data_IF_111119963181
#
_entry.id   IF_111119963181
#
_cell.length_a   1.000
_cell.length_b   1.000
_cell.length_c   1.000
_cell.angle_alpha   90.00
_cell.angle_beta   90.00
_cell.angle_gamma   90.00
#
_symmetry.space_group_name_H-M   'P 1'
#
loop_
_entity.id
_entity.type
_entity.pdbx_description
1 polymer ?
#
# COMPACT_ATOMS: atom_id res chain seq x y z
N UNK A 1 -18.17 -7.37 -19.70
CA UNK A 1 -19.50 -6.16 -18.80
C UNK A 1 -20.41 -7.21 -18.24
N UNK A 2 -20.36 -6.34 -16.52
CA UNK A 2 -21.31 -7.43 -15.34
C UNK A 2 -22.22 -6.25 -15.41
N UNK A 3 -23.42 -7.06 -15.30
CA UNK A 3 -24.89 -5.76 -14.94
C UNK A 3 -24.53 -6.39 -13.61
N UNK A 4 -24.65 -5.56 -12.09
CA UNK A 4 -24.80 -5.27 -11.06
C UNK A 4 -26.03 -4.42 -10.67
N UNK A 5 -27.01 -5.46 -9.31
CA UNK A 5 -27.74 -4.38 -8.74
C UNK A 5 -27.13 -3.89 -7.57
N UNK A 6 -27.58 -2.28 -6.97
CA UNK A 6 -27.19 -1.57 -5.92
C UNK A 6 -28.21 -1.97 -4.90
N UNK A 7 -27.66 -2.47 -4.05
CA UNK A 7 -28.64 -2.99 -2.80
C UNK A 7 -28.76 -1.74 -2.07
N UNK A 8 -29.60 -1.91 -0.72
CA UNK A 8 -29.94 -0.82 0.38
C UNK A 8 -28.28 0.21 0.80
N UNK A 9 -28.60 1.27 1.03
CA UNK A 9 -27.12 1.86 1.15
C UNK A 9 -25.93 2.06 0.46
N UNK A 10 -25.74 1.75 -0.77
CA UNK A 10 -25.28 2.14 -2.30
C UNK A 10 -24.10 0.55 -2.11
N UNK A 11 -24.54 -0.77 -1.49
CA UNK A 11 -24.03 -1.91 -1.52
C UNK A 11 -23.84 -2.75 -2.62
N UNK A 12 -22.99 -2.69 -3.81
CA UNK A 12 -22.81 -3.68 -4.84
C UNK A 12 -22.30 -4.84 -4.55
N UNK A 13 -21.87 -5.99 -5.24
CA UNK A 13 -21.40 -7.28 -5.72
C UNK A 13 -20.74 -7.14 -6.58
N UNK A 14 -19.56 -7.12 -6.26
CA UNK A 14 -18.28 -7.29 -7.47
C UNK A 14 -18.39 -9.05 -8.13
N UNK A 15 -18.74 -8.99 -9.54
CA UNK A 15 -18.67 -10.70 -9.87
C UNK A 15 -17.16 -11.23 -9.75
N UNK A 16 -17.62 -12.55 -9.34
CA UNK A 16 -16.62 -13.59 -9.41
C UNK A 16 -15.23 -13.28 -10.36
N UNK A 17 -15.25 -13.07 -11.65
CA UNK A 17 -14.76 -12.75 -12.62
C UNK A 17 -13.97 -11.17 -12.33
N UNK A 18 -14.55 -10.32 -11.88
CA UNK A 18 -13.46 -9.42 -12.35
C UNK A 18 -12.82 -9.22 -10.70
N UNK A 19 -13.12 -10.07 -9.48
CA UNK A 19 -12.35 -10.47 -8.18
C UNK A 19 -10.96 -11.19 -8.66
N UNK A 20 -11.06 -12.11 -9.72
CA UNK A 20 -9.92 -13.29 -9.63
C UNK A 20 -8.59 -11.97 -10.49
N UNK A 21 -9.85 -11.25 -11.32
CA UNK A 21 -8.39 -10.10 -12.64
C UNK A 21 -7.87 -9.46 -11.44
N UNK A 22 -8.77 -8.62 -10.76
CA UNK A 22 -8.42 -7.38 -9.57
C UNK A 22 -7.29 -8.29 -8.59
N UNK A 23 -7.25 -9.10 -8.30
CA UNK A 23 -6.61 -10.19 -7.57
C UNK A 23 -7.23 -9.38 -5.72
N UNK A 24 -8.77 -9.42 -5.93
CA UNK A 24 -9.15 -8.98 -4.31
C UNK A 24 -9.54 -10.05 -3.62
N UNK A 25 -9.07 -9.69 -2.04
CA UNK A 25 -9.39 -10.92 -1.34
C UNK A 25 -10.49 -10.28 -0.90
N UNK A 26 -10.45 -11.37 0.36
CA UNK A 26 -11.99 -10.82 1.17
C UNK A 26 -11.12 -9.81 1.96
N UNK A 27 -12.36 -9.17 2.28
CA UNK A 27 -11.87 -7.16 3.12
C UNK A 27 -10.98 -6.76 2.26
N UNK A 28 -10.37 -6.63 0.91
CA UNK A 28 -9.87 -6.14 0.12
C UNK A 28 -10.95 -4.30 -0.17
N UNK A 29 -9.67 -3.39 0.65
CA UNK A 29 -10.20 -2.36 0.39
C UNK A 29 -10.13 -2.04 -0.96
N UNK A 30 -11.12 -0.66 -1.45
CA UNK A 30 -10.96 -0.03 -2.21
C UNK A 30 -11.17 1.33 -2.42
N UNK A 31 -10.15 2.38 -3.29
CA UNK A 31 -10.40 3.70 -3.44
C UNK A 31 -11.50 3.80 -4.54
N UNK A 32 -12.57 4.76 -4.12
CA UNK A 32 -13.70 5.35 -4.91
C UNK A 32 -13.65 6.90 -5.06
N UNK A 33 -13.53 6.85 -6.78
CA UNK A 33 -13.01 7.74 -7.33
C UNK A 33 -14.86 8.06 -8.10
N UNK A 34 -15.25 9.44 -8.09
CA UNK A 34 -16.59 10.07 -8.79
C UNK A 34 -15.87 10.86 -9.93
N UNK A 35 -16.19 10.60 -11.43
CA UNK A 35 -15.45 11.40 -12.13
C UNK A 35 -16.78 11.43 -13.35
N UNK A 36 -17.09 12.46 -13.69
CA UNK A 36 -18.15 13.42 -14.02
C UNK A 36 -19.30 12.04 -13.48
N UNK A 37 -19.69 11.38 -14.60
CA UNK A 37 -21.00 10.36 -14.49
C UNK A 37 -20.57 9.07 -13.64
N UNK A 38 -19.46 8.76 -13.33
CA UNK A 38 -18.65 7.42 -13.52
C UNK A 38 -18.07 7.33 -12.45
N UNK A 39 -17.89 6.12 -11.49
CA UNK A 39 -17.54 5.77 -10.30
C UNK A 39 -16.28 4.82 -10.98
N UNK A 40 -15.07 5.61 -10.37
CA UNK A 40 -13.67 4.51 -10.46
C UNK A 40 -13.43 3.65 -8.91
N UNK A 41 -13.24 2.26 -9.28
CA UNK A 41 -12.98 2.05 -8.15
C UNK A 41 -11.69 0.85 -8.26
N UNK A 42 -10.54 1.42 -7.63
CA UNK A 42 -9.10 1.19 -7.25
C UNK A 42 -9.12 0.37 -6.95
N UNK A 43 -8.09 -1.17 -6.37
CA UNK A 43 -8.19 -1.79 -5.47
C UNK A 43 -6.75 -0.72 -4.28
N UNK A 44 -7.12 -0.49 -3.27
CA UNK A 44 -5.93 0.42 -2.60
C UNK A 44 -4.70 -0.86 -2.27
N UNK A 45 -3.69 -0.19 -2.79
CA UNK A 45 -2.78 -0.94 -2.66
C UNK A 45 -2.13 -0.65 -1.46
N UNK A 46 -2.25 -1.21 -0.17
CA UNK A 46 -1.42 -0.51 1.55
C UNK A 46 -0.08 -0.46 0.92
N UNK A 47 0.56 1.10 1.32
CA UNK A 47 1.21 1.72 1.03
C UNK A 47 2.95 1.06 1.65
N UNK A 48 1.99 0.22 2.87
CA UNK A 48 3.67 -0.80 3.52
C UNK A 48 4.11 -1.70 2.56
N UNK A 49 2.78 -2.48 1.76
CA UNK A 49 3.57 -3.30 0.46
C UNK A 49 4.21 -2.66 -0.92
N UNK A 50 3.73 -1.21 -0.88
CA UNK A 50 4.90 -0.79 -1.98
C UNK A 50 5.84 0.07 -1.15
N UNK A 51 5.75 0.37 -0.17
CA UNK A 51 7.25 1.11 0.61
C UNK A 51 8.24 -0.64 1.01
N UNK A 52 7.75 -1.59 1.21
CA UNK A 52 8.41 -2.85 1.76
C UNK A 52 9.06 -3.34 0.48
N UNK A 53 8.21 -3.00 -0.88
CA UNK A 53 9.27 -3.37 -2.20
C UNK A 53 10.08 -3.18 -3.45
N UNK A 54 9.85 -1.57 -2.17
CA UNK A 54 10.90 -0.49 -3.05
C UNK A 54 12.14 -0.55 -2.44
N UNK A 55 12.39 -0.36 -0.67
CA UNK A 55 12.85 -0.80 0.20
C UNK A 55 13.97 -2.13 -0.24
N UNK A 56 12.75 -3.52 -0.55
CA UNK A 56 13.73 -4.72 -0.81
C UNK A 56 14.20 -4.14 -2.04
N UNK A 57 13.54 -3.50 -3.56
CA UNK A 57 14.98 -3.55 -4.31
C UNK A 57 15.88 -2.50 -4.40
N UNK A 58 16.00 -2.15 -3.60
CA UNK A 58 16.82 -0.80 -3.49
C UNK A 58 17.91 -1.40 -2.64
N UNK A 59 17.59 -2.54 -1.51
CA UNK A 59 18.94 -2.90 -0.80
C UNK A 59 19.50 -3.70 -1.94
N UNK A 60 18.84 -4.79 -2.84
CA UNK A 60 19.24 -5.58 -3.58
C UNK A 60 20.02 -4.76 -4.69
N UNK A 61 19.86 -3.69 -5.08
CA UNK A 61 20.57 -2.79 -6.20
C UNK A 61 22.15 -2.65 -5.33
N UNK A 62 22.03 -2.12 -4.10
CA UNK A 62 23.21 -1.42 -3.01
C UNK A 62 24.02 -2.37 -2.37
N UNK A 63 23.42 -4.05 -2.64
CA UNK A 63 24.40 -5.24 -2.02
C UNK A 63 24.14 -4.89 -0.53
N UNK A 64 23.44 -3.93 0.14
CA UNK A 64 23.44 -4.10 1.41
C UNK A 64 22.42 -5.19 1.76
N UNK A 65 23.01 -5.76 3.25
CA UNK A 65 22.12 -6.39 4.53
C UNK A 65 21.41 -5.69 5.09
N UNK A 66 19.97 -6.54 5.23
CA UNK A 66 19.34 -5.79 6.74
C UNK A 66 19.88 -5.14 7.93
N UNK A 67 21.03 -6.32 8.13
CA UNK A 67 21.61 -5.79 9.06
C UNK A 67 22.48 -4.33 8.67
N UNK A 68 23.23 -4.18 7.88
CA UNK A 68 23.81 -2.79 7.72
C UNK A 68 22.92 -1.87 7.73
N UNK A 69 21.78 -2.25 7.33
CA UNK A 69 20.45 -0.96 7.47
C UNK A 69 20.08 -0.75 8.54
N UNK A 70 20.27 -1.35 9.68
CA UNK A 70 19.92 -1.35 10.83
C UNK A 70 20.80 -0.82 12.34
N UNK A 71 22.17 -1.09 11.78
CA UNK A 71 23.18 -1.20 12.18
C UNK A 71 23.61 0.49 11.72
N UNK A 72 22.95 1.32 10.60
CA UNK A 72 23.15 2.67 10.20
C UNK A 72 21.72 3.15 11.10
N UNK A 73 20.97 2.87 10.74
CA UNK A 73 19.63 3.70 11.75
C UNK A 73 19.94 3.55 13.25
N UNK A 74 20.62 2.92 13.25
CA UNK A 74 21.14 2.43 15.18
C UNK A 74 22.03 3.80 15.73
N UNK A 75 23.01 3.70 14.35
CA UNK A 75 24.06 5.31 14.53
C UNK A 75 23.72 6.59 14.52
N UNK A 76 22.42 6.77 13.12
CA UNK A 76 21.16 8.07 13.24
C UNK A 76 20.84 8.17 14.80
N UNK A 77 20.12 7.40 15.36
CA UNK A 77 19.13 7.35 16.20
C UNK A 77 20.20 8.54 17.87
N UNK A 78 21.36 7.65 17.37
CA UNK A 78 22.20 8.17 18.69
C UNK A 78 22.85 9.36 18.45
N UNK A 79 22.59 9.82 16.81
CA UNK A 79 23.23 11.29 16.52
C UNK A 79 22.39 12.11 16.38
N UNK A 80 21.15 11.73 16.42
CA UNK A 80 19.77 12.49 16.16
C UNK A 80 19.42 13.18 17.44
N UNK A 81 19.92 11.92 18.76
CA UNK A 81 19.19 12.17 20.79
C UNK A 81 20.74 13.19 20.99
N UNK A 82 21.56 13.14 20.35
CA UNK A 82 22.56 13.89 21.14
C UNK A 82 22.49 15.32 20.56
N UNK A 83 21.72 15.82 18.89
CA UNK A 83 21.40 16.69 18.70
C UNK A 83 20.38 17.35 19.71
N UNK A 84 19.32 16.50 19.76
CA UNK A 84 18.12 17.12 20.33
C UNK A 84 18.26 17.02 22.09
N UNK A 85 19.70 16.44 22.69
CA UNK A 85 20.04 16.91 23.54
C UNK A 85 20.82 17.80 24.02
N UNK A 86 21.42 18.49 23.13
CA UNK A 86 22.30 19.55 22.75
C UNK A 86 20.99 20.97 22.72
N UNK A 87 20.17 21.46 22.69
CA UNK A 87 19.33 22.27 22.20
C UNK A 87 18.68 22.13 23.87
#
# INVERSE_FOLDING_TARGET
MALVKVWGRGQLTIPASIRKELQLKDDAALTLVKVGNVILMTPMTMQIDSVAKKAKNELKKTGLTIDDVLADLDRQRAQYNKERRGA
#
